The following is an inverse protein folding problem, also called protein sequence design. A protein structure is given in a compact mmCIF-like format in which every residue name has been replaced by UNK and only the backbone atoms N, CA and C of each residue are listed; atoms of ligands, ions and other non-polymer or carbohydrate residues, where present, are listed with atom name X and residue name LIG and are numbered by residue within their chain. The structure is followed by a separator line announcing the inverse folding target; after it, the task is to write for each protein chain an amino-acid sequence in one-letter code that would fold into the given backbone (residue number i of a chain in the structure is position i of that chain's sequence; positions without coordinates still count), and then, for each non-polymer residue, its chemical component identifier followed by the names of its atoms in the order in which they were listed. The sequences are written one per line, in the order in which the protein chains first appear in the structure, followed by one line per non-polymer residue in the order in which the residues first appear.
data_IF_426339939536
#
_entry.id   IF_426339939536
#
_cell.length_a   1.000
_cell.length_b   1.000
_cell.length_c   1.000
_cell.angle_alpha   90.00
_cell.angle_beta   90.00
_cell.angle_gamma   90.00
#
_symmetry.space_group_name_H-M   'P 1'
#
loop_
_entity.id
_entity.type
_entity.pdbx_description
1 polymer ?
#
# COMPACT_ATOMS: atom_id res chain seq x y z
N UNK A 1 -17.78 -0.97 -49.40
CA UNK A 1 -17.57 -0.05 -49.26
C UNK A 1 -18.01 1.26 -48.59
N UNK A 2 -19.07 1.61 -48.73
CA UNK A 2 -19.38 2.96 -47.83
C UNK A 2 -18.75 2.43 -46.35
N UNK A 3 -19.55 1.30 -45.86
CA UNK A 3 -19.46 1.20 -44.81
C UNK A 3 -18.19 1.61 -44.15
N UNK A 4 -17.27 1.40 -44.59
CA UNK A 4 -15.86 1.47 -44.04
C UNK A 4 -15.89 2.75 -44.06
N UNK A 5 -16.50 3.41 -44.59
CA UNK A 5 -15.75 5.25 -44.37
C UNK A 5 -16.98 5.32 -42.89
N UNK A 6 -17.70 4.78 -42.99
CA UNK A 6 -18.55 5.14 -41.70
C UNK A 6 -17.54 4.90 -40.56
N UNK A 7 -17.06 3.94 -40.58
CA UNK A 7 -16.54 3.54 -39.31
C UNK A 7 -15.56 4.14 -39.10
N UNK A 8 -14.31 5.19 -39.97
CA UNK A 8 -13.44 5.52 -39.46
C UNK A 8 -13.67 6.31 -39.17
N UNK A 9 -15.08 7.13 -39.53
CA UNK A 9 -15.19 8.71 -39.34
C UNK A 9 -15.76 8.74 -38.09
N UNK A 10 -16.42 7.67 -37.32
CA UNK A 10 -16.67 7.78 -35.71
C UNK A 10 -15.39 7.38 -34.95
N UNK A 11 -14.32 6.51 -35.62
CA UNK A 11 -13.37 5.81 -34.62
C UNK A 11 -12.61 7.28 -34.11
N UNK A 12 -12.27 7.82 -34.88
CA UNK A 12 -11.35 8.60 -34.76
C UNK A 12 -11.37 9.20 -33.12
N UNK A 13 -12.92 9.98 -33.65
CA UNK A 13 -13.64 10.64 -32.08
C UNK A 13 -13.77 9.97 -31.13
N UNK A 14 -14.41 8.56 -31.37
CA UNK A 14 -14.55 7.93 -30.06
C UNK A 14 -12.20 7.47 -29.31
N UNK A 15 -11.59 7.43 -30.26
CA UNK A 15 -10.45 6.89 -29.66
C UNK A 15 -9.62 8.18 -28.98
N UNK A 16 -9.99 9.46 -29.29
CA UNK A 16 -9.70 10.22 -28.35
C UNK A 16 -9.98 10.44 -27.20
N UNK A 17 -11.96 10.28 -26.98
CA UNK A 17 -12.00 10.30 -25.90
C UNK A 17 -11.92 8.74 -25.09
N UNK A 18 -11.46 7.63 -25.65
CA UNK A 18 -10.66 6.55 -24.92
C UNK A 18 -9.48 7.05 -24.86
N UNK A 19 -8.73 7.71 -25.40
CA UNK A 19 -6.99 7.72 -25.07
C UNK A 19 -7.00 8.55 -23.41
N UNK A 20 -8.22 9.73 -24.23
CA UNK A 20 -8.12 10.81 -22.73
C UNK A 20 -8.53 9.95 -21.33
N UNK A 21 -9.63 8.78 -21.65
CA UNK A 21 -10.10 8.35 -20.79
C UNK A 21 -8.91 7.24 -19.57
N UNK A 22 -8.27 6.64 -20.69
CA UNK A 22 -7.24 5.88 -20.36
C UNK A 22 -6.15 6.56 -19.73
N UNK A 23 -5.94 7.33 -20.13
CA UNK A 23 -4.84 8.40 -19.55
C UNK A 23 -5.40 8.98 -18.20
N UNK A 24 -6.45 9.62 -18.27
CA UNK A 24 -6.90 9.82 -16.43
C UNK A 24 -6.84 8.72 -16.11
N UNK A 25 -7.08 7.76 -16.25
CA UNK A 25 -7.33 6.25 -15.48
C UNK A 25 -5.85 5.89 -14.76
N UNK A 26 -5.10 6.09 -16.06
CA UNK A 26 -3.53 5.76 -15.43
C UNK A 26 -3.24 7.23 -14.42
N UNK A 27 -3.35 8.45 -14.89
CA UNK A 27 -3.16 9.07 -13.58
C UNK A 27 -3.13 9.00 -12.27
N UNK A 28 -4.78 8.63 -12.20
CA UNK A 28 -5.58 8.19 -10.71
C UNK A 28 -4.72 6.64 -10.17
N UNK A 29 -4.58 6.09 -11.10
CA UNK A 29 -3.80 4.68 -10.17
C UNK A 29 -2.45 5.41 -9.62
N UNK A 30 -1.78 6.31 -10.17
CA UNK A 30 -0.49 6.25 -10.55
C UNK A 30 -0.62 7.19 -8.77
N UNK A 31 -1.75 8.22 -8.98
CA UNK A 31 -1.96 9.22 -7.24
C UNK A 31 -2.29 8.20 -6.52
N UNK A 32 -3.15 7.20 -6.79
CA UNK A 32 -3.03 6.26 -5.83
C UNK A 32 -2.65 5.38 -4.96
N UNK A 33 -1.41 5.53 -5.87
CA UNK A 33 -0.01 4.65 -5.53
C UNK A 33 0.67 5.47 -4.86
N UNK A 34 0.87 6.75 -5.40
CA UNK A 34 1.96 7.82 -4.90
C UNK A 34 1.01 8.17 -3.13
N UNK A 35 -0.03 7.90 -3.15
CA UNK A 35 -0.43 8.30 -1.73
C UNK A 35 -0.85 7.10 -0.65
N UNK A 36 -0.08 5.87 -1.00
CA UNK A 36 -0.13 4.69 -0.46
C UNK A 36 1.08 4.91 -0.21
N UNK A 37 1.92 4.87 -1.13
CA UNK A 37 3.27 5.26 -0.43
C UNK A 37 3.97 6.08 0.22
N UNK A 38 3.69 7.34 0.04
CA UNK A 38 3.75 8.20 1.05
C UNK A 38 2.55 8.19 2.49
N UNK A 39 1.83 7.21 2.77
CA UNK A 39 1.27 7.19 3.72
C UNK A 39 1.79 6.46 4.66
N UNK A 40 1.79 6.85 6.26
CA UNK A 40 2.39 5.87 6.92
C UNK A 40 1.87 5.25 7.93
N UNK A 41 2.20 4.36 8.30
CA UNK A 41 1.48 3.20 9.24
C UNK A 41 2.32 2.88 10.73
N UNK A 42 1.94 3.09 11.80
CA UNK A 42 2.55 3.04 12.78
C UNK A 42 2.36 1.83 13.41
N UNK A 43 2.79 1.58 14.27
CA UNK A 43 2.70 0.30 15.54
C UNK A 43 3.79 0.40 16.77
N UNK A 44 3.05 0.09 17.97
CA UNK A 44 3.88 0.29 19.16
C UNK A 44 4.08 -1.34 19.51
N UNK A 45 5.02 -0.90 20.98
CA UNK A 45 5.10 -2.56 21.69
C UNK A 45 5.66 -2.21 23.21
N UNK A 46 5.39 -2.87 23.70
CA UNK A 46 5.58 -3.00 24.68
C UNK A 46 4.94 -1.88 25.72
N UNK A 47 3.80 -1.65 25.21
CA UNK A 47 2.95 -1.14 26.72
C UNK A 47 2.71 0.61 25.67
N UNK A 48 3.77 1.04 24.17
CA UNK A 48 3.28 2.19 23.54
C UNK A 48 5.19 2.88 23.88
N UNK A 49 6.06 2.11 24.49
CA UNK A 49 7.28 2.43 24.75
C UNK A 49 8.11 2.27 23.61
N UNK A 50 8.04 1.45 22.50
CA UNK A 50 8.68 2.04 21.44
C UNK A 50 7.20 1.72 20.34
N UNK A 51 7.86 2.83 19.27
CA UNK A 51 6.99 3.06 18.45
C UNK A 51 7.77 3.58 17.16
N UNK A 52 7.00 2.45 16.08
CA UNK A 52 7.48 2.10 14.80
C UNK A 52 6.82 2.49 13.84
N UNK A 53 7.08 3.39 12.75
CA UNK A 53 6.39 4.12 11.77
C UNK A 53 7.02 3.72 10.19
N UNK A 54 6.16 3.21 9.62
CA UNK A 54 6.89 2.70 8.43
C UNK A 54 6.26 3.34 6.88
N UNK A 55 6.57 4.02 6.04
CA UNK A 55 5.80 3.89 5.05
C UNK A 55 5.32 2.64 3.98
N UNK A 56 4.28 3.60 3.25
CA UNK A 56 3.71 2.68 2.25
C UNK A 56 4.64 1.86 1.19
N UNK A 57 6.09 2.16 1.51
CA UNK A 57 6.96 1.81 0.81
C UNK A 57 8.03 0.76 1.52
N UNK A 58 7.50 0.49 2.55
CA UNK A 58 7.85 -0.47 3.37
C UNK A 58 9.41 -0.09 3.88
N UNK A 59 9.84 1.41 3.81
CA UNK A 59 10.49 1.78 4.65
C UNK A 59 10.09 2.61 6.04
N UNK A 60 11.18 1.83 6.76
CA UNK A 60 11.15 2.44 8.59
C UNK A 60 11.00 3.76 8.17
N UNK A 61 10.37 4.95 8.23
CA UNK A 61 10.36 6.38 8.75
C UNK A 61 11.24 6.88 10.06
N UNK A 62 10.36 6.10 10.86
CA UNK A 62 10.81 6.70 11.96
C UNK A 62 10.58 6.13 13.28
N UNK A 63 11.44 5.80 14.18
CA UNK A 63 11.40 5.21 15.19
C UNK A 63 11.77 6.23 16.63
N UNK A 64 10.50 5.80 17.86
CA UNK A 64 10.58 6.47 18.66
C UNK A 64 10.54 5.50 19.91
N UNK A 65 11.09 6.05 21.10
CA UNK A 65 11.84 5.27 21.75
C UNK A 65 11.81 6.18 23.46
N UNK A 66 10.61 5.41 23.90
CA UNK A 66 10.55 5.88 25.85
C UNK A 66 12.23 5.86 25.81
N UNK A 67 12.80 7.08 26.50
CA UNK A 67 14.26 6.56 27.14
C UNK A 67 13.92 5.53 28.15
N UNK A 68 12.66 5.83 29.13
CA UNK A 68 12.36 4.95 30.57
C UNK A 68 12.48 3.71 30.04
N UNK A 69 12.17 3.23 28.57
CA UNK A 69 12.67 1.99 27.99
C UNK A 69 13.84 1.21 28.15
N UNK A 70 14.60 1.93 27.63
CA UNK A 70 15.99 1.94 27.63
C UNK A 70 16.95 1.48 28.80
N UNK A 71 17.20 0.56 28.89
CA UNK A 71 17.69 -0.48 29.89
C UNK A 71 19.11 -1.28 29.82
N UNK A 72 20.27 -0.70 30.13
CA UNK A 72 21.45 -1.06 29.50
C UNK A 72 21.65 -2.28 29.68
N UNK A 73 21.23 -2.86 30.91
CA UNK A 73 21.21 -4.22 31.51
C UNK A 73 19.89 -5.33 30.81
N UNK A 74 19.36 -4.75 29.74
CA UNK A 74 18.61 -5.50 29.41
C UNK A 74 17.75 -5.04 27.97
N UNK A 75 19.17 -4.71 26.89
CA UNK A 75 19.23 -4.53 25.62
C UNK A 75 18.51 -5.83 24.66
N UNK A 76 18.08 -6.61 25.05
CA UNK A 76 17.59 -7.46 24.30
C UNK A 76 16.18 -7.41 24.63
N UNK A 77 15.67 -7.06 25.76
CA UNK A 77 13.88 -6.28 25.49
C UNK A 77 14.06 -5.60 24.56
N UNK A 78 14.47 -4.56 24.53
CA UNK A 78 14.76 -3.39 23.41
C UNK A 78 14.48 -4.00 22.40
N UNK A 79 15.26 -4.48 22.01
CA UNK A 79 15.69 -5.41 20.56
C UNK A 79 14.94 -6.31 20.09
N UNK A 80 13.68 -6.81 20.75
CA UNK A 80 12.79 -7.49 20.49
C UNK A 80 11.57 -6.57 20.51
N UNK A 81 11.55 -5.33 21.44
CA UNK A 81 10.28 -4.72 21.29
C UNK A 81 10.48 -3.64 20.10
N UNK A 82 11.94 -3.66 19.58
CA UNK A 82 11.63 -2.56 18.48
C UNK A 82 11.49 -3.69 16.77
N UNK A 83 11.97 -5.36 17.20
CA UNK A 83 11.19 -5.94 15.97
C UNK A 83 9.72 -6.07 16.12
N UNK A 84 9.11 -6.11 16.89
CA UNK A 84 7.55 -6.42 17.59
C UNK A 84 7.13 -5.21 16.26
N UNK A 85 7.65 -4.18 17.14
CA UNK A 85 6.89 -2.88 16.52
C UNK A 85 7.21 -2.49 14.99
N UNK A 86 8.16 -3.43 14.27
CA UNK A 86 8.81 -2.97 13.07
C UNK A 86 7.53 -3.93 12.33
N UNK A 87 7.81 -5.09 12.74
CA UNK A 87 6.69 -6.27 11.89
C UNK A 87 5.96 -5.96 11.86
N UNK A 88 5.27 -5.15 12.93
CA UNK A 88 3.47 -5.12 13.19
C UNK A 88 3.19 -3.57 12.54
N UNK A 89 3.96 -3.00 12.04
CA UNK A 89 4.06 -1.56 11.43
C UNK A 89 3.54 -2.11 9.87
N UNK A 90 4.83 -3.19 9.45
CA UNK A 90 4.63 -3.45 8.17
C UNK A 90 3.71 -4.56 8.26
N UNK A 91 3.25 -5.00 8.89
CA UNK A 91 1.87 -6.02 8.87
C UNK A 91 1.28 -4.70 8.38
N UNK A 92 0.89 -3.77 9.06
CA UNK A 92 -0.27 -3.27 9.10
C UNK A 92 -0.38 -2.08 7.72
N UNK A 93 0.64 -2.36 7.15
CA UNK A 93 0.86 -1.69 5.34
C UNK A 93 0.88 -2.60 4.52
N UNK A 94 1.11 -3.75 4.79
CA UNK A 94 0.51 -4.97 3.82
C UNK A 94 -0.72 -5.48 3.60
N UNK A 95 -1.46 -5.07 5.22
CA UNK A 95 -2.73 -5.08 4.85
C UNK A 95 -3.22 -3.99 4.12
N UNK A 96 -2.93 -3.07 4.26
CA UNK A 96 -3.63 -2.06 3.57
C UNK A 96 -3.21 -1.88 2.16
N UNK A 97 -2.03 -2.69 1.74
CA UNK A 97 -2.03 -2.47 0.31
C UNK A 97 -2.69 -3.57 -0.23
N UNK A 98 -3.17 -4.76 0.48
CA UNK A 98 -3.41 -5.64 -0.03
C UNK A 98 -5.03 -5.74 0.07
N UNK A 99 -5.64 -5.03 0.62
CA UNK A 99 -7.06 -4.54 0.62
C UNK A 99 -7.39 -3.48 -0.39
N UNK A 100 -6.29 -2.76 -0.75
CA UNK A 100 -6.93 -1.73 -1.75
C UNK A 100 -6.65 -2.80 -3.47
N UNK A 101 -5.64 -3.36 -3.60
CA UNK A 101 -5.44 -4.30 -4.44
C UNK A 101 -6.61 -5.46 -4.43
N UNK A 102 -7.30 -6.11 -3.37
CA UNK A 102 -8.17 -7.19 -3.46
C UNK A 102 -9.54 -5.97 -4.30
N UNK A 103 -9.72 -4.96 -3.73
CA UNK A 103 -10.82 -3.26 -4.09
C UNK A 103 -11.00 -3.44 -5.96
N UNK A 104 -9.19 -3.30 -6.44
CA UNK A 104 -8.90 -3.00 -7.75
C UNK A 104 -9.91 -5.05 -8.55
N UNK A 105 -8.97 -5.64 -7.80
CA UNK A 105 -9.28 -7.07 -8.46
C UNK A 105 -10.51 -7.93 -8.21
N UNK A 106 -10.73 -7.78 -7.09
CA UNK A 106 -12.03 -8.69 -6.57
C UNK A 106 -11.90 -9.67 -6.68
N UNK A 107 -10.90 -10.55 -6.57
CA UNK A 107 -11.03 -11.62 -7.19
C UNK A 107 -10.40 -12.32 -5.67
N UNK A 108 -10.78 -12.84 -5.08
CA UNK A 108 -10.24 -13.13 -4.13
C UNK A 108 -10.49 -14.59 -4.01
N UNK A 109 -10.37 -14.73 -3.98
CA UNK A 109 -10.15 -15.86 -3.19
C UNK A 109 -9.63 -17.13 -3.91
N UNK A 110 -8.95 -16.63 -4.39
CA UNK A 110 -7.92 -17.94 -4.64
C UNK A 110 -7.39 -18.57 -3.18
N UNK A 111 -6.91 -17.74 -2.14
CA UNK A 111 -6.20 -18.47 -1.44
C UNK A 111 -7.14 -18.94 -0.38
N UNK A 112 -8.07 -18.51 -0.95
CA UNK A 112 -8.93 -19.23 0.37
C UNK A 112 -9.36 -20.80 -0.27
N UNK A 113 -8.90 -20.99 -1.08
CA UNK A 113 -9.41 -22.10 -1.77
C UNK A 113 -8.17 -22.65 -1.12
N UNK A 114 -7.17 -22.51 -1.10
CA UNK A 114 -6.02 -22.86 -1.10
C UNK A 114 -6.48 -23.51 0.27
N UNK A 115 -6.26 -22.75 1.03
CA UNK A 115 -6.12 -23.17 2.41
C UNK A 115 -6.86 -23.84 2.49
N UNK A 116 -7.29 -24.55 1.92
CA UNK A 116 -8.20 -25.91 2.20
C UNK A 116 -7.41 -26.98 2.03
#
# INVERSE_FOLDING_TARGET
MAKRGGFPGGMPGNMNNLMKQAQRMQRQMEEQQAELENKEFSATAGGGVVEVTVTGKREVSKVKIDPEAVDPDDVEMLEDLIVAATNEALRKCEEESQAQICLLYTSPSPRDVEES
#
